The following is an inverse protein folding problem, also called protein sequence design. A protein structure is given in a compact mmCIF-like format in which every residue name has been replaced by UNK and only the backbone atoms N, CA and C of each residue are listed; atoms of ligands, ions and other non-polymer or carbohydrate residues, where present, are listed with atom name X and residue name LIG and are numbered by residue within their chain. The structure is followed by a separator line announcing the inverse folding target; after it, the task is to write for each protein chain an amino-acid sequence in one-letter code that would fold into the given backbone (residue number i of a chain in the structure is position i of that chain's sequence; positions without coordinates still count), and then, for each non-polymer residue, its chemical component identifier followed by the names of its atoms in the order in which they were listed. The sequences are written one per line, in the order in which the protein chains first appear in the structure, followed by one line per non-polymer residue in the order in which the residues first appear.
data_IF_046629017321
#
_entry.id   IF_046629017321
#
_cell.length_a   1.000
_cell.length_b   1.000
_cell.length_c   1.000
_cell.angle_alpha   90.00
_cell.angle_beta   90.00
_cell.angle_gamma   90.00
#
_symmetry.space_group_name_H-M   'P 1'
#
loop_
_entity.id
_entity.type
_entity.pdbx_description
1 polymer ?
#
# COMPACT_ATOMS: atom_id res chain seq x y z
N UNK A 1 9.42 16.75 10.70
CA UNK A 1 9.26 16.42 9.26
C UNK A 1 7.53 16.83 9.29
N UNK A 2 6.87 17.15 8.53
CA UNK A 2 5.60 17.62 8.03
C UNK A 2 4.95 16.45 7.08
N UNK A 3 3.78 15.51 7.58
CA UNK A 3 2.62 14.61 7.00
C UNK A 3 1.31 15.33 7.18
N UNK A 4 0.98 15.79 5.82
CA UNK A 4 -0.66 16.49 5.69
C UNK A 4 -0.76 17.34 6.26
N UNK A 5 -1.24 17.64 7.80
CA UNK A 5 -1.43 18.72 8.12
C UNK A 5 -0.77 19.09 9.97
N UNK A 6 0.08 17.81 9.98
CA UNK A 6 0.84 17.46 11.59
C UNK A 6 1.96 17.53 11.08
N UNK A 7 2.90 17.63 12.41
CA UNK A 7 4.50 17.40 12.44
C UNK A 7 5.11 16.49 13.19
N UNK A 8 5.61 15.66 12.42
CA UNK A 8 6.18 14.20 13.24
C UNK A 8 7.88 14.42 13.56
N UNK A 9 8.48 13.77 14.56
CA UNK A 9 9.99 13.56 15.21
C UNK A 9 10.79 13.15 13.69
N UNK A 10 11.60 13.55 13.04
CA UNK A 10 12.25 13.12 11.95
C UNK A 10 12.93 12.08 11.99
N UNK A 11 13.21 11.48 13.41
CA UNK A 11 14.15 10.41 13.53
C UNK A 11 13.28 9.10 13.99
N UNK A 12 11.69 9.38 13.64
CA UNK A 12 10.74 8.36 14.08
C UNK A 12 10.35 7.89 12.61
N UNK A 13 9.70 8.90 12.10
CA UNK A 13 9.36 9.07 11.16
C UNK A 13 9.93 10.15 9.94
N UNK A 14 10.75 9.34 8.59
CA UNK A 14 11.20 10.41 7.70
C UNK A 14 10.86 10.25 6.36
N UNK A 15 9.12 10.03 6.48
CA UNK A 15 8.46 9.68 4.80
C UNK A 15 7.10 10.03 5.43
N UNK A 16 6.01 10.81 4.53
CA UNK A 16 4.97 10.36 4.62
C UNK A 16 4.11 9.78 3.32
N UNK A 17 2.85 9.44 3.70
CA UNK A 17 2.26 8.21 3.09
C UNK A 17 0.87 8.79 2.53
N UNK A 18 0.22 9.23 1.47
CA UNK A 18 -0.77 9.41 1.25
C UNK A 18 -1.94 8.04 0.82
N UNK A 19 -3.21 8.40 1.77
CA UNK A 19 -4.29 7.58 0.83
C UNK A 19 -4.82 8.08 0.17
N UNK A 20 -5.23 7.14 -0.47
CA UNK A 20 -6.58 6.89 -1.41
C UNK A 20 -7.64 8.34 -0.93
N UNK A 21 -7.63 8.24 0.31
CA UNK A 21 -8.79 9.38 1.05
C UNK A 21 -8.36 10.34 1.47
N UNK A 22 -7.27 10.47 0.56
CA UNK A 22 -6.36 12.05 1.20
C UNK A 22 -5.98 12.16 2.74
N UNK A 23 -5.99 11.16 3.17
CA UNK A 23 -5.03 11.05 4.48
C UNK A 23 -4.02 10.76 4.62
N UNK A 24 -2.96 11.73 5.09
CA UNK A 24 -1.76 11.68 4.80
C UNK A 24 -1.24 10.50 6.39
N UNK A 25 -0.31 9.85 6.36
CA UNK A 25 0.45 8.90 7.63
C UNK A 25 1.57 8.92 7.63
N UNK A 26 2.87 9.47 8.39
CA UNK A 26 3.71 9.53 8.50
C UNK A 26 4.11 7.83 8.49
N UNK A 27 5.39 7.58 8.18
CA UNK A 27 5.90 6.31 8.50
C UNK A 27 7.68 6.37 8.49
N UNK A 28 8.44 5.33 8.88
CA UNK A 28 9.71 5.39 8.79
C UNK A 28 10.29 4.37 7.38
N UNK A 29 10.85 5.00 6.54
CA UNK A 29 11.08 4.28 5.51
C UNK A 29 12.38 3.31 5.47
N UNK A 30 13.02 3.46 5.81
CA UNK A 30 13.77 1.73 6.38
C UNK A 30 12.88 0.70 6.71
N UNK A 31 11.76 0.93 7.68
CA UNK A 31 10.82 -0.21 7.45
C UNK A 31 9.36 -0.68 7.09
N UNK A 32 9.09 1.09 6.35
CA UNK A 32 7.58 0.66 5.79
C UNK A 32 7.94 1.75 4.34
N UNK A 33 6.88 0.96 3.09
CA UNK A 33 7.11 1.55 2.12
C UNK A 33 5.53 2.21 1.94
N UNK A 34 4.99 2.98 1.16
CA UNK A 34 3.76 3.88 0.76
C UNK A 34 3.06 2.89 -0.03
N UNK A 35 1.84 2.40 0.29
CA UNK A 35 0.78 1.70 -0.66
C UNK A 35 -0.61 1.76 0.00
N UNK A 36 -1.40 3.36 -0.75
CA UNK A 36 -2.44 3.35 0.26
C UNK A 36 -2.15 3.62 1.93
N UNK A 37 -1.70 3.80 1.99
CA UNK A 37 -0.95 3.96 3.87
C UNK A 37 0.36 3.34 3.87
N UNK A 38 1.54 2.91 4.92
CA UNK A 38 2.25 2.64 5.34
C UNK A 38 2.24 1.19 5.35
N UNK A 39 2.69 0.54 4.61
CA UNK A 39 3.24 -0.86 4.62
C UNK A 39 4.33 -1.36 4.88
N UNK A 40 4.84 -2.54 5.59
CA UNK A 40 5.68 -2.63 6.64
C UNK A 40 6.08 -3.50 5.42
N UNK A 41 7.92 -3.45 4.87
CA UNK A 41 8.54 -4.01 4.08
C UNK A 41 9.01 -5.24 4.27
N UNK A 42 8.68 -5.92 5.69
CA UNK A 42 8.73 -7.64 6.20
C UNK A 42 7.56 -8.04 6.10
N UNK A 43 6.67 -7.42 5.72
CA UNK A 43 5.43 -7.83 5.87
C UNK A 43 4.64 -9.82 5.22
N UNK A 44 4.61 -10.26 5.82
CA UNK A 44 4.20 -11.66 5.24
C UNK A 44 2.97 -11.70 4.74
N UNK A 45 2.33 -11.00 5.24
CA UNK A 45 0.35 -10.76 5.33
C UNK A 45 0.27 -9.86 3.82
N UNK A 46 0.84 -8.58 4.15
CA UNK A 46 0.45 -7.41 3.09
C UNK A 46 0.88 -7.68 1.82
N UNK A 47 0.74 -6.89 0.89
CA UNK A 47 1.57 -6.38 -0.27
C UNK A 47 0.68 -5.40 -0.83
N UNK A 48 1.50 -5.02 -1.83
CA UNK A 48 1.44 -3.42 -2.54
C UNK A 48 0.60 -4.01 -3.87
N UNK A 49 -0.41 -3.37 -4.83
CA UNK A 49 -0.52 -3.91 -6.14
C UNK A 49 -0.99 -2.32 -6.45
N UNK A 50 -0.32 -2.47 -8.26
CA UNK A 50 -0.56 -1.13 -8.62
C UNK A 50 -1.70 -1.42 -9.68
N UNK A 51 -3.12 -1.13 -9.38
CA UNK A 51 -4.08 -1.49 -9.95
C UNK A 51 -4.03 -0.37 -11.04
N UNK A 52 -4.58 -0.54 -12.42
CA UNK A 52 -4.78 0.23 -13.30
C UNK A 52 -6.45 0.36 -13.18
N UNK A 53 -6.68 1.61 -12.43
CA UNK A 53 -7.80 2.34 -12.94
C UNK A 53 -8.48 2.66 -14.33
N UNK A 54 -10.00 2.49 -14.41
CA UNK A 54 -10.69 3.58 -15.40
C UNK A 54 -10.13 4.59 -16.38
N UNK A 55 -9.65 5.13 -15.57
CA UNK A 55 -8.67 6.60 -15.82
C UNK A 55 -7.65 6.23 -16.48
N UNK A 56 -7.03 4.91 -16.72
CA UNK A 56 -5.61 4.66 -17.51
C UNK A 56 -4.63 5.12 -16.29
N UNK A 57 -5.34 5.68 -15.25
CA UNK A 57 -3.74 5.53 -14.38
C UNK A 57 -3.20 4.55 -12.78
N UNK A 58 -2.32 4.17 -12.53
CA UNK A 58 -2.07 3.27 -11.50
C UNK A 58 -2.20 3.70 -10.50
N UNK A 59 -2.87 3.03 -9.20
CA UNK A 59 -3.20 3.31 -7.94
C UNK A 59 -2.82 2.37 -7.70
N UNK A 60 -1.91 2.65 -5.97
CA UNK A 60 -1.38 1.71 -5.48
C UNK A 60 -2.75 1.18 -4.14
N UNK A 61 -2.60 0.13 -3.71
CA UNK A 61 -3.60 -0.87 -3.79
C UNK A 61 -3.23 -1.68 -2.37
N UNK A 62 -3.25 -1.38 -0.98
CA UNK A 62 -2.65 -2.65 -0.19
C UNK A 62 -3.33 -4.25 -0.40
N UNK A 63 -3.18 -5.24 -0.32
CA UNK A 63 -4.14 -6.36 -0.51
C UNK A 63 -3.19 -7.59 0.52
N UNK A 64 -4.06 -8.31 1.07
CA UNK A 64 -3.40 -9.60 1.95
C UNK A 64 -3.49 -10.69 1.03
N UNK A 65 -1.98 -10.72 0.98
CA UNK A 65 -0.99 -11.55 -0.27
C UNK A 65 -1.55 -13.32 0.44
N UNK A 66 -2.19 -13.43 1.36
CA UNK A 66 -2.44 -15.16 2.13
C UNK A 66 -3.84 -15.43 1.65
N UNK A 67 -5.02 -14.58 1.25
CA UNK A 67 -6.25 -14.51 0.43
C UNK A 67 -6.21 -14.35 -0.91
N UNK A 68 -5.92 -12.78 -0.51
CA UNK A 68 -5.95 -12.40 -2.02
C UNK A 68 -4.67 -12.41 -3.15
N UNK A 69 -5.55 -12.17 -4.48
CA UNK A 69 -3.97 -12.28 -5.35
C UNK A 69 -3.90 -11.13 -6.57
N UNK A 70 -3.15 -10.30 -6.58
CA UNK A 70 -2.94 -9.12 -7.18
C UNK A 70 -1.96 -9.88 -8.61
N UNK A 71 -3.05 -10.05 -9.95
CA UNK A 71 -2.37 -10.36 -11.29
C UNK A 71 -2.68 -9.43 -12.39
N UNK A 72 -2.18 -9.79 -13.47
CA UNK A 72 -2.19 -9.46 -14.50
C UNK A 72 -3.85 -9.57 -15.05
N UNK A 73 -4.78 -8.66 -15.95
CA UNK A 73 -4.05 -7.32 -16.10
C UNK A 73 -4.03 -5.89 -15.25
N UNK A 74 -4.16 -6.59 -13.67
CA UNK A 74 -3.81 -5.61 -12.83
C UNK A 74 -5.14 -4.44 -12.36
N UNK A 75 -6.54 -4.97 -12.85
CA UNK A 75 -8.04 -4.50 -12.69
C UNK A 75 -8.32 -3.97 -11.42
N UNK A 76 -8.07 -5.25 -10.45
CA UNK A 76 -8.52 -5.67 -9.28
C UNK A 76 -8.04 -6.54 -8.44
N UNK A 77 -7.90 -6.42 -7.50
CA UNK A 77 -7.50 -7.02 -6.33
C UNK A 77 -8.52 -8.46 -6.67
N UNK A 78 -8.05 -9.78 -6.67
CA UNK A 78 -8.77 -11.36 -6.63
C UNK A 78 -8.25 -12.21 -5.32
N UNK A 79 -9.86 -12.95 -4.53
CA UNK A 79 -9.79 -13.58 -3.56
C UNK A 79 -8.89 -14.89 -4.64
N UNK A 80 -8.56 -15.30 -3.87
CA UNK A 80 -7.31 -16.67 -4.17
C UNK A 80 -8.56 -17.61 -4.35
N UNK A 81 -8.42 -18.83 -5.33
CA UNK A 81 -8.76 -19.82 -5.33
C UNK A 81 -8.77 -20.99 -4.18
N UNK A 82 -9.57 -22.29 -4.29
CA UNK A 82 -9.47 -23.12 -2.92
C UNK A 82 -8.25 -23.55 -2.62
N UNK A 83 -7.50 -23.63 -3.67
CA UNK A 83 -5.81 -24.11 -3.61
C UNK A 83 -4.77 -23.33 -3.02
N UNK A 84 -5.07 -21.87 -3.12
CA UNK A 84 -4.04 -20.81 -2.82
C UNK A 84 -3.59 -20.06 -3.90
N UNK A 85 -4.31 -20.56 -5.04
CA UNK A 85 -3.35 -20.14 -6.46
C UNK A 85 -3.97 -19.00 -6.80
N UNK A 86 -3.85 -17.92 -7.53
CA UNK A 86 -3.37 -17.12 -8.04
C UNK A 86 -3.49 -16.79 -9.40
#
# INVERSE_FOLDING_TARGET
MCCGSSVFNSTEFNSCCTLNNGTARPYHSSSHVCCDGPLEKSSNVRACCYLRNEDGKFRDTQYDKTKQCCKYPYDKIYSMGRNKTC
#
